data_IF_603163970763
#
_entry.id   IF_603163970763
#
_cell.length_a   1.000
_cell.length_b   1.000
_cell.length_c   1.000
_cell.angle_alpha   90.00
_cell.angle_beta   90.00
_cell.angle_gamma   90.00
#
_symmetry.space_group_name_H-M   'P 1'
#
loop_
_entity.id
_entity.type
_entity.pdbx_description
1 polymer ?
#
# COMPACT_ATOMS: atom_id res chain seq x y z
N UNK A 1 21.42 -7.65 -44.99
CA UNK A 1 22.40 -7.47 -44.31
C UNK A 1 21.80 -7.59 -42.91
N UNK A 2 21.93 -8.49 -42.00
CA UNK A 2 21.31 -8.61 -40.73
C UNK A 2 22.41 -8.25 -39.84
N UNK A 3 22.30 -7.32 -39.01
CA UNK A 3 23.12 -7.04 -37.78
C UNK A 3 22.94 -7.35 -36.28
N UNK A 4 23.32 -8.87 -36.42
CA UNK A 4 23.57 -10.27 -35.06
C UNK A 4 24.32 -8.86 -33.91
N UNK A 5 23.35 -8.77 -32.88
CA UNK A 5 23.65 -8.22 -31.71
C UNK A 5 24.35 -9.18 -31.02
N UNK A 6 25.50 -9.82 -30.25
CA UNK A 6 25.97 -10.49 -29.50
C UNK A 6 26.05 -10.10 -28.38
N UNK A 7 25.63 -10.46 -27.23
CA UNK A 7 25.30 -10.07 -26.00
C UNK A 7 26.72 -10.86 -25.43
N UNK A 8 27.42 -9.77 -24.42
CA UNK A 8 28.67 -10.25 -23.67
C UNK A 8 28.64 -11.47 -22.72
N UNK A 9 28.91 -12.60 -23.02
CA UNK A 9 29.46 -13.68 -21.91
C UNK A 9 30.28 -13.17 -20.71
N UNK A 10 30.42 -13.46 -19.93
CA UNK A 10 31.07 -13.27 -18.38
C UNK A 10 31.90 -14.51 -18.94
N UNK A 11 33.60 -14.54 -19.24
CA UNK A 11 34.23 -15.94 -19.32
C UNK A 11 34.34 -16.27 -17.44
N UNK A 12 33.83 -17.49 -17.49
CA UNK A 12 33.68 -18.49 -16.24
C UNK A 12 35.36 -18.56 -16.51
N UNK A 13 36.53 -18.31 -15.39
CA UNK A 13 37.89 -19.10 -15.27
C UNK A 13 38.05 -20.65 -15.62
N UNK A 14 38.48 -21.01 -16.13
CA UNK A 14 38.88 -22.51 -16.34
C UNK A 14 38.91 -23.51 -15.04
N UNK A 15 38.04 -24.48 -15.59
CA UNK A 15 37.49 -25.80 -14.51
C UNK A 15 38.85 -25.97 -13.86
N UNK A 16 38.90 -26.38 -12.74
CA UNK A 16 39.83 -27.23 -12.13
C UNK A 16 40.18 -28.70 -12.01
N UNK A 17 41.16 -28.63 -12.37
CA UNK A 17 40.76 -30.46 -13.06
C UNK A 17 41.17 -31.69 -11.60
N UNK A 18 40.42 -32.15 -10.98
CA UNK A 18 40.78 -32.72 -10.11
C UNK A 18 40.66 -34.40 -10.38
N UNK A 19 41.83 -35.15 -10.50
CA UNK A 19 41.90 -36.39 -11.66
C UNK A 19 42.14 -37.45 -10.20
N UNK A 20 41.26 -37.01 -9.65
CA UNK A 20 40.98 -38.35 -8.46
C UNK A 20 39.42 -38.82 -8.09
N UNK A 21 39.68 -40.15 -8.88
CA UNK A 21 38.30 -41.39 -8.85
C UNK A 21 37.62 -41.16 -7.83
N UNK A 22 37.56 -40.57 -6.70
CA UNK A 22 36.45 -40.76 -5.61
C UNK A 22 35.72 -39.08 -5.75
N UNK A 23 36.39 -38.09 -6.29
CA UNK A 23 35.30 -37.08 -6.44
C UNK A 23 34.99 -36.41 -7.94
N UNK A 24 35.01 -37.85 -8.56
CA UNK A 24 34.21 -37.43 -9.97
C UNK A 24 32.63 -37.64 -9.61
N UNK A 25 32.22 -35.84 -9.51
CA UNK A 25 30.69 -36.23 -9.17
C UNK A 25 30.07 -36.15 -10.54
N UNK A 26 28.67 -37.04 -10.37
CA UNK A 26 28.38 -37.41 -11.33
C UNK A 26 27.23 -36.52 -11.41
N UNK A 27 26.92 -35.89 -12.93
CA UNK A 27 26.23 -34.90 -13.25
C UNK A 27 24.38 -35.09 -13.28
N UNK A 28 23.60 -34.73 -12.38
CA UNK A 28 22.03 -34.64 -13.02
C UNK A 28 21.75 -34.19 -13.24
N UNK A 29 20.30 -34.24 -13.79
CA UNK A 29 19.17 -32.93 -14.15
C UNK A 29 18.33 -32.86 -12.83
N UNK A 30 18.03 -31.85 -13.02
CA UNK A 30 16.74 -31.68 -12.23
C UNK A 30 15.27 -32.46 -12.21
N UNK A 31 15.42 -33.03 -13.46
CA UNK A 31 14.21 -34.04 -13.88
C UNK A 31 14.53 -35.45 -13.57
N UNK A 32 16.04 -35.71 -12.73
CA UNK A 32 16.25 -36.78 -12.81
C UNK A 32 15.97 -37.36 -10.83
N UNK A 33 15.90 -35.84 -10.47
CA UNK A 33 16.11 -35.97 -8.67
C UNK A 33 14.39 -35.64 -8.44
N UNK A 34 13.33 -35.31 -9.18
CA UNK A 34 11.70 -34.86 -9.16
C UNK A 34 11.30 -35.40 -10.19
N UNK A 35 10.56 -36.79 -10.24
CA UNK A 35 9.75 -37.52 -10.89
C UNK A 35 9.10 -36.85 -11.02
N UNK A 36 8.67 -36.94 -12.79
CA UNK A 36 6.96 -36.49 -13.19
C UNK A 36 5.66 -36.84 -12.89
N UNK A 37 5.72 -36.05 -12.10
CA UNK A 37 3.83 -36.40 -11.63
C UNK A 37 3.14 -34.92 -11.65
N UNK A 38 2.50 -34.62 -13.39
CA UNK A 38 1.61 -34.23 -13.36
C UNK A 38 -0.17 -34.58 -12.68
N UNK A 39 -0.07 -34.11 -11.56
CA UNK A 39 -1.43 -34.39 -11.50
C UNK A 39 -2.02 -33.09 -10.46
N UNK A 40 -3.38 -33.09 -11.53
CA UNK A 40 -4.44 -32.10 -11.22
C UNK A 40 -5.04 -32.07 -10.28
N UNK A 41 -5.11 -30.93 -9.50
CA UNK A 41 -5.58 -30.54 -8.33
C UNK A 41 -7.18 -30.07 -8.17
N UNK A 42 -8.13 -31.11 -9.07
CA UNK A 42 -9.29 -30.76 -9.02
C UNK A 42 -9.98 -31.12 -7.69
N UNK A 43 -11.32 -30.41 -7.51
CA UNK A 43 -12.10 -30.98 -6.53
C UNK A 43 -12.69 -32.43 -5.96
N UNK A 44 -13.50 -32.79 -4.96
CA UNK A 44 -14.21 -33.47 -4.60
C UNK A 44 -13.68 -34.95 -4.26
N UNK A 45 -14.90 -35.69 -3.36
CA UNK A 45 -15.57 -35.69 -2.77
C UNK A 45 -15.14 -36.88 -1.18
N UNK A 46 -16.06 -36.75 -0.11
CA UNK A 46 -16.22 -37.47 1.14
C UNK A 46 -15.64 -38.95 0.80
N UNK A 47 -15.71 -39.82 2.07
CA UNK A 47 -16.00 -40.80 2.89
C UNK A 47 -15.86 -42.09 2.40
N UNK A 48 -14.89 -42.86 3.41
CA UNK A 48 -15.08 -44.30 3.65
C UNK A 48 -14.21 -44.53 4.76
N UNK A 49 -15.00 -45.80 5.62
CA UNK A 49 -14.15 -46.23 6.73
C UNK A 49 -13.59 -47.32 6.68
N UNK A 50 -12.82 -47.31 7.82
CA UNK A 50 -11.56 -48.84 8.28
C UNK A 50 -10.02 -48.37 7.45
N UNK A 51 -9.00 -48.78 8.53
CA UNK A 51 -8.54 -50.06 9.54
C UNK A 51 -7.93 -49.06 10.89
N UNK A 52 -8.13 -49.33 12.17
CA UNK A 52 -6.97 -49.09 12.89
C UNK A 52 -5.72 -50.06 12.56
N UNK A 53 -4.25 -49.87 12.46
CA UNK A 53 -3.41 -50.80 12.59
C UNK A 53 -3.04 -50.20 13.73
N UNK A 54 -2.90 -51.62 15.15
CA UNK A 54 -2.18 -51.50 16.25
C UNK A 54 -0.78 -51.95 15.78
N UNK A 55 0.29 -51.26 16.43
CA UNK A 55 1.92 -51.89 16.14
C UNK A 55 2.14 -52.97 17.37
N UNK A 56 1.53 -53.64 17.27
CA UNK A 56 2.04 -54.56 18.46
C UNK A 56 3.85 -55.33 17.83
N UNK A 57 4.93 -54.63 18.86
CA UNK A 57 6.05 -54.82 18.54
C UNK A 57 5.91 -56.73 19.65
N UNK A 58 6.12 -57.55 18.96
CA UNK A 58 5.98 -59.26 19.35
C UNK A 58 7.67 -59.43 19.55
N UNK A 59 7.91 -59.52 20.60
CA UNK A 59 9.06 -60.32 20.91
C UNK A 59 8.86 -61.85 20.38
N UNK A 60 10.55 -62.39 20.00
CA UNK A 60 11.17 -63.61 19.51
C UNK A 60 12.20 -63.49 19.22
N UNK A 61 13.51 -64.17 20.11
CA UNK A 61 13.61 -65.59 19.63
C UNK A 61 15.06 -65.92 20.53
N UNK A 62 15.64 -66.92 20.73
CA UNK A 62 16.06 -67.50 21.90
C UNK A 62 17.32 -68.23 21.21
N UNK A 63 18.33 -68.66 21.97
CA UNK A 63 18.96 -69.83 22.14
C UNK A 63 20.95 -69.59 21.96
N UNK A 64 21.59 -69.89 22.97
CA UNK A 64 22.05 -70.97 23.53
C UNK A 64 23.01 -71.07 24.67
N UNK A 65 22.48 -71.30 26.04
CA UNK A 65 22.87 -72.22 26.75
C UNK A 65 25.16 -72.50 27.02
N UNK A 66 25.53 -71.77 27.58
CA UNK A 66 26.13 -72.74 28.82
C UNK A 66 27.53 -72.63 29.93
N UNK A 67 27.35 -72.66 30.66
CA UNK A 67 27.89 -72.89 31.97
C UNK A 67 29.81 -72.65 31.98
N UNK A 68 30.00 -71.37 33.54
CA UNK A 68 30.99 -71.84 33.52
C UNK A 68 31.09 -70.85 35.63
N UNK A 69 30.70 -72.23 36.65
CA UNK A 69 31.23 -71.88 37.87
C UNK A 69 32.30 -70.98 38.04
N UNK A 70 31.86 -70.35 39.44
CA UNK A 70 33.16 -69.62 39.87
C UNK A 70 32.74 -68.59 40.62
N UNK A 71 32.61 -68.47 41.99
CA UNK A 71 33.17 -67.98 43.04
C UNK A 71 32.23 -66.62 43.47
N UNK A 72 31.80 -66.60 45.45
CA UNK A 72 30.87 -65.61 45.73
C UNK A 72 31.76 -64.29 45.29
N UNK A 73 31.00 -63.56 45.49
CA UNK A 73 31.19 -62.03 46.15
C UNK A 73 30.61 -61.11 45.86
N UNK A 74 29.49 -60.59 46.30
CA UNK A 74 28.70 -59.53 46.57
C UNK A 74 27.18 -60.11 46.50
N UNK A 75 26.50 -60.17 47.52
CA UNK A 75 24.88 -59.74 47.79
C UNK A 75 24.49 -58.07 47.70
N UNK A 76 25.09 -57.26 47.71
CA UNK A 76 25.37 -55.90 47.61
C UNK A 76 25.09 -54.96 46.34
N UNK A 77 25.09 -56.06 45.00
CA UNK A 77 25.24 -55.09 43.60
C UNK A 77 24.12 -55.21 43.12
N UNK A 78 23.18 -56.13 43.46
CA UNK A 78 22.03 -56.66 42.86
C UNK A 78 20.84 -55.88 42.70
N UNK A 79 20.85 -54.96 44.56
CA UNK A 79 19.82 -53.72 44.76
C UNK A 79 19.75 -52.83 44.44
N UNK A 80 21.11 -52.43 43.75
CA UNK A 80 21.35 -51.24 42.85
C UNK A 80 20.75 -51.44 41.26
N UNK A 81 21.06 -52.19 41.16
CA UNK A 81 20.67 -52.64 39.27
C UNK A 81 18.91 -52.39 39.54
N UNK A 82 18.42 -52.68 40.36
CA UNK A 82 17.00 -52.89 40.27
C UNK A 82 16.45 -51.24 40.89
N UNK A 83 17.27 -50.35 41.24
CA UNK A 83 16.67 -48.57 41.67
C UNK A 83 17.14 -48.27 40.68
N UNK A 84 18.43 -48.58 40.08
CA UNK A 84 18.69 -47.85 38.49
C UNK A 84 17.50 -47.99 37.35
N UNK A 85 17.34 -49.33 37.01
CA UNK A 85 16.55 -49.39 36.13
C UNK A 85 14.92 -48.87 36.68
N UNK A 86 14.46 -48.73 37.63
CA UNK A 86 13.42 -48.11 38.17
C UNK A 86 13.74 -46.64 37.65
N UNK A 87 14.92 -46.00 38.22
CA UNK A 87 15.47 -44.87 37.35
C UNK A 87 15.08 -44.37 36.16
N UNK A 88 15.58 -45.31 35.33
CA UNK A 88 15.74 -45.55 33.73
C UNK A 88 13.80 -45.60 33.57
N UNK A 89 13.49 -46.44 34.17
CA UNK A 89 11.66 -46.65 33.23
C UNK A 89 11.10 -45.46 33.73
N UNK A 90 11.14 -44.42 34.89
CA UNK A 90 10.77 -43.34 35.28
C UNK A 90 10.95 -42.08 34.09
N UNK A 91 12.29 -42.05 34.22
CA UNK A 91 13.15 -41.32 33.10
C UNK A 91 12.41 -41.62 31.45
N UNK A 92 12.34 -42.68 31.26
CA UNK A 92 11.45 -43.20 30.04
C UNK A 92 9.93 -42.37 30.03
N UNK A 93 9.41 -42.73 31.26
CA UNK A 93 8.12 -42.29 30.76
C UNK A 93 7.88 -40.82 31.39
N UNK A 94 8.57 -40.45 31.52
CA UNK A 94 8.76 -38.42 31.36
C UNK A 94 8.87 -37.92 29.99
N UNK A 95 10.12 -38.66 29.42
CA UNK A 95 10.24 -38.37 28.20
C UNK A 95 9.15 -38.73 27.29
N UNK A 96 8.49 -40.06 27.40
CA UNK A 96 7.14 -40.34 26.67
C UNK A 96 5.98 -39.10 26.67
N UNK A 97 5.53 -39.00 28.07
CA UNK A 97 4.75 -38.03 28.44
C UNK A 97 5.15 -36.30 27.94
N UNK A 98 6.29 -36.40 28.14
CA UNK A 98 6.96 -34.91 27.07
C UNK A 98 6.79 -35.20 25.89
N UNK A 99 6.64 -35.86 25.47
CA UNK A 99 6.85 -35.88 23.45
C UNK A 99 5.31 -35.89 23.09
N UNK A 100 4.03 -37.03 24.38
CA UNK A 100 2.88 -36.55 23.87
C UNK A 100 2.06 -35.10 24.17
N UNK A 101 2.75 -34.24 25.16
CA UNK A 101 2.33 -33.04 25.73
C UNK A 101 3.26 -32.20 23.86
N UNK A 102 4.09 -32.49 23.46
CA UNK A 102 4.66 -32.00 22.53
C UNK A 102 3.59 -32.15 21.16
N UNK A 103 3.52 -33.18 21.05
CA UNK A 103 2.51 -33.99 20.28
C UNK A 103 1.25 -33.26 20.03
N UNK A 104 0.60 -32.55 21.55
CA UNK A 104 -0.54 -32.10 21.30
C UNK A 104 -0.64 -30.73 21.22
N UNK A 105 0.56 -30.05 21.72
CA UNK A 105 0.72 -28.25 21.50
C UNK A 105 1.05 -28.67 19.76
N UNK A 106 1.56 -29.23 19.07
CA UNK A 106 1.86 -29.32 17.40
C UNK A 106 0.47 -29.21 16.76
N UNK A 107 -0.50 -30.47 17.25
CA UNK A 107 -1.76 -30.33 16.65
C UNK A 107 -2.55 -29.20 17.14
N UNK A 108 -2.38 -28.59 18.21
CA UNK A 108 -3.11 -27.43 18.70
C UNK A 108 -2.45 -26.52 17.57
N UNK A 109 -0.94 -26.37 17.58
CA UNK A 109 -0.41 -25.05 16.69
C UNK A 109 -1.38 -25.27 15.11
N UNK A 110 -1.51 -26.78 14.85
CA UNK A 110 -1.51 -26.79 13.43
C UNK A 110 -3.70 -26.32 13.21
N UNK A 111 -4.43 -26.66 13.93
CA UNK A 111 -5.52 -26.30 14.03
C UNK A 111 -5.72 -24.48 14.39
N UNK A 112 -4.86 -23.69 14.99
CA UNK A 112 -4.60 -22.57 14.93
C UNK A 112 -4.22 -22.13 14.06
N UNK A 113 -3.46 -22.27 13.16
CA UNK A 113 -2.83 -21.79 12.02
C UNK A 113 -3.95 -22.30 10.90
N UNK A 114 -4.91 -23.30 10.67
CA UNK A 114 -5.76 -23.34 10.06
C UNK A 114 -6.77 -21.84 9.97
N UNK A 115 -7.30 -22.10 11.52
CA UNK A 115 -8.27 -20.87 11.72
C UNK A 115 -7.19 -19.24 11.16
N UNK A 116 -6.23 -19.25 11.43
CA UNK A 116 -5.48 -18.34 10.73
C UNK A 116 -5.64 -18.17 9.86
N UNK A 117 -5.21 -19.57 8.94
CA UNK A 117 -5.45 -18.90 7.37
C UNK A 117 -6.77 -18.57 6.43
N UNK A 118 -7.67 -19.37 7.59
CA UNK A 118 -8.96 -18.46 6.85
C UNK A 118 -9.53 -17.46 7.40
N UNK A 119 -9.17 -16.61 8.45
CA UNK A 119 -8.91 -15.24 8.92
C UNK A 119 -8.50 -14.50 8.04
N UNK A 120 -7.24 -14.72 7.64
CA UNK A 120 -6.70 -13.81 6.57
C UNK A 120 -7.25 -13.81 4.96
N UNK A 121 -7.87 -15.47 4.74
CA UNK A 121 -8.55 -15.21 3.91
C UNK A 121 -9.96 -14.58 3.23
N UNK A 122 -10.40 -14.22 4.77
CA UNK A 122 -11.27 -13.59 4.89
C UNK A 122 -11.21 -12.13 4.59
N UNK A 123 -10.18 -11.54 5.87
CA UNK A 123 -9.43 -10.44 5.83
C UNK A 123 -9.58 -9.67 4.25
N UNK A 124 -8.37 -10.85 3.48
CA UNK A 124 -8.39 -10.63 1.97
C UNK A 124 -9.65 -9.91 1.25
N UNK A 125 -11.01 -10.70 1.49
CA UNK A 125 -12.23 -11.09 0.71
C UNK A 125 -12.48 -9.47 1.17
N UNK A 126 -12.66 -9.59 1.90
CA UNK A 126 -13.31 -8.22 2.75
C UNK A 126 -12.30 -6.67 2.29
N UNK A 127 -10.53 -6.57 2.17
CA UNK A 127 -10.05 -5.73 1.82
C UNK A 127 -10.79 -5.27 0.04
N UNK A 128 -10.58 -6.74 -0.90
CA UNK A 128 -10.98 -6.57 -1.85
C UNK A 128 -11.95 -5.91 -2.63
N UNK A 129 -13.20 -6.20 -1.70
CA UNK A 129 -14.73 -5.52 -1.92
C UNK A 129 -14.67 -4.14 -1.43
N UNK A 130 -13.81 -4.23 -0.15
CA UNK A 130 -13.49 -2.47 0.10
C UNK A 130 -12.91 -1.18 -1.27
N UNK A 131 -12.08 -2.04 -1.57
CA UNK A 131 -11.74 -1.54 -2.70
C UNK A 131 -12.31 -0.83 -4.23
N UNK A 132 -13.07 -2.43 -4.21
CA UNK A 132 -14.31 -2.40 -5.27
C UNK A 132 -15.02 -1.64 -5.21
N UNK A 133 -16.09 -1.58 -3.75
CA UNK A 133 -16.86 -0.08 -3.59
C UNK A 133 -15.66 1.21 -4.01
N UNK A 134 -14.93 1.64 -3.27
CA UNK A 134 -13.66 2.51 -3.63
C UNK A 134 -13.83 3.07 -5.01
N UNK A 135 -13.30 1.93 -6.31
CA UNK A 135 -13.18 2.05 -7.95
C UNK A 135 -14.80 2.70 -8.50
N UNK A 136 -15.37 1.82 -7.35
CA UNK A 136 -17.27 1.89 -8.11
C UNK A 136 -17.20 3.41 -7.92
N UNK A 137 -17.14 4.43 -6.54
CA UNK A 137 -17.46 5.38 -6.14
C UNK A 137 -16.28 6.60 -7.01
N UNK A 138 -15.18 6.12 -7.65
CA UNK A 138 -14.79 7.44 -8.26
C UNK A 138 -15.23 8.23 -9.01
N UNK A 139 -15.75 7.39 -10.54
CA UNK A 139 -16.69 8.40 -11.01
C UNK A 139 -17.86 8.95 -10.36
N UNK A 140 -18.30 8.77 -9.64
CA UNK A 140 -19.49 10.05 -9.24
C UNK A 140 -18.87 10.65 -7.90
N UNK A 141 -17.95 10.75 -7.35
CA UNK A 141 -17.04 11.97 -7.10
C UNK A 141 -16.39 12.76 -7.75
N UNK A 142 -15.57 12.17 -8.94
CA UNK A 142 -15.20 13.00 -9.96
C UNK A 142 -16.18 13.58 -10.46
N UNK A 143 -17.62 13.09 -10.54
CA UNK A 143 -18.65 13.87 -11.46
C UNK A 143 -19.26 14.64 -10.74
N UNK A 144 -19.29 14.78 -8.83
CA UNK A 144 -20.11 15.52 -7.85
C UNK A 144 -19.78 17.16 -8.02
N UNK A 145 -17.97 16.82 -8.25
CA UNK A 145 -17.09 18.20 -8.86
C UNK A 145 -17.70 19.03 -9.80
N UNK A 146 -18.58 18.48 -10.60
CA UNK A 146 -19.10 19.22 -12.00
C UNK A 146 -20.41 20.07 -11.73
N UNK A 147 -20.90 19.69 -10.58
CA UNK A 147 -22.63 20.28 -10.36
C UNK A 147 -22.63 21.88 -9.70
N UNK A 148 -23.51 22.43 -9.71
CA UNK A 148 -23.41 23.82 -9.61
C UNK A 148 -23.50 23.80 -8.47
N UNK A 149 -23.43 24.92 -7.66
CA UNK A 149 -23.38 25.41 -6.46
C UNK A 149 -24.43 25.98 -6.46
N UNK A 150 -24.47 26.27 -4.87
CA UNK A 150 -25.43 27.59 -4.62
C UNK A 150 -25.10 28.85 -5.30
N UNK A 151 -25.87 30.04 -5.93
CA UNK A 151 -27.60 29.80 -5.89
C UNK A 151 -27.76 29.17 -7.51
N UNK A 152 -26.87 29.05 -8.37
CA UNK A 152 -26.95 28.25 -9.52
C UNK A 152 -27.71 27.04 -9.73
N UNK A 153 -27.67 26.12 -8.90
CA UNK A 153 -28.20 24.76 -8.15
C UNK A 153 -29.92 25.09 -8.50
N UNK A 154 -30.30 26.27 -7.52
CA UNK A 154 -31.82 26.15 -6.98
C UNK A 154 -32.14 26.92 -8.61
N UNK A 155 -31.20 27.75 -9.55
CA UNK A 155 -31.81 28.52 -11.10
C UNK A 155 -31.91 26.93 -11.65
N UNK A 156 -31.23 25.82 -12.02
CA UNK A 156 -31.06 24.87 -12.64
C UNK A 156 -32.14 23.86 -12.11
N UNK A 157 -32.99 23.88 -10.87
CA UNK A 157 -33.95 22.76 -10.57
C UNK A 157 -34.76 23.78 -10.56
N UNK A 158 -35.34 25.12 -10.48
CA UNK A 158 -36.44 26.13 -10.81
C UNK A 158 -36.67 26.35 -12.60
N UNK A 159 -35.90 25.98 -13.09
CA UNK A 159 -35.73 26.11 -14.82
C UNK A 159 -36.11 24.50 -15.60
N UNK A 160 -36.03 23.62 -14.39
CA UNK A 160 -36.71 22.17 -15.49
C UNK A 160 -37.01 21.38 -13.90
N UNK A 161 -38.36 20.71 -14.11
CA UNK A 161 -38.74 19.83 -13.67
C UNK A 161 -38.03 18.95 -13.71
N UNK A 162 -37.55 18.00 -14.70
CA UNK A 162 -36.90 17.04 -14.85
C UNK A 162 -35.52 17.38 -13.97
N UNK A 163 -35.08 18.31 -14.00
CA UNK A 163 -33.67 18.31 -13.24
C UNK A 163 -34.02 18.23 -11.86
N UNK A 164 -35.29 19.37 -11.25
CA UNK A 164 -35.01 19.23 -9.43
C UNK A 164 -35.66 17.86 -9.58
N UNK A 165 -36.32 16.64 -10.30
CA UNK A 165 -36.36 15.15 -9.88
C UNK A 165 -35.09 14.40 -10.10
N UNK A 166 -34.07 14.48 -10.96
CA UNK A 166 -32.85 14.35 -11.04
C UNK A 166 -32.28 14.40 -9.39
N UNK A 167 -32.13 15.76 -9.34
CA UNK A 167 -31.39 16.24 -8.04
C UNK A 167 -31.71 15.41 -6.68
N UNK A 168 -33.24 15.37 -6.48
CA UNK A 168 -33.99 14.94 -5.43
C UNK A 168 -33.34 13.59 -5.93
N UNK A 169 -33.45 12.17 -6.78
CA UNK A 169 -32.92 10.92 -6.94
C UNK A 169 -31.73 10.85 -6.25
N UNK A 170 -30.75 12.10 -6.93
CA UNK A 170 -29.09 11.98 -6.85
C UNK A 170 -29.29 12.02 -4.84
N UNK A 171 -29.94 12.66 -4.54
CA UNK A 171 -30.01 12.76 -3.07
C UNK A 171 -30.31 11.94 -2.49
N UNK A 172 -31.35 11.47 -2.28
CA UNK A 172 -31.71 10.26 -1.90
C UNK A 172 -30.91 9.14 -2.03
N UNK A 173 -30.67 8.63 -3.28
CA UNK A 173 -29.51 7.71 -3.71
C UNK A 173 -28.21 7.47 -3.15
N UNK A 174 -27.70 9.37 -2.81
CA UNK A 174 -26.35 9.29 -1.58
C UNK A 174 -26.25 9.08 -0.31
N UNK A 175 -27.97 9.97 -0.02
CA UNK A 175 -27.92 9.05 1.63
C UNK A 175 -27.70 7.79 1.79
N UNK A 176 -29.16 6.84 0.70
CA UNK A 176 -29.04 5.26 0.96
C UNK A 176 -27.51 4.85 0.78
N UNK A 177 -27.05 5.13 -0.01
CA UNK A 177 -25.42 4.97 0.09
C UNK A 177 -24.87 4.50 1.26
N UNK A 178 -24.44 6.23 1.79
CA UNK A 178 -24.10 6.49 2.76
C UNK A 178 -24.54 5.52 4.29
N UNK A 179 -26.19 5.20 4.63
CA UNK A 179 -26.41 4.63 5.32
C UNK A 179 -26.29 2.82 5.37
N UNK A 180 -26.23 2.06 4.11
CA UNK A 180 -25.12 1.07 3.31
C UNK A 180 -23.71 0.86 4.14
N UNK A 181 -23.10 1.38 4.01
CA UNK A 181 -21.74 2.11 4.47
C UNK A 181 -21.58 1.93 5.99
N UNK A 182 -22.80 2.85 6.55
CA UNK A 182 -23.00 3.18 8.14
C UNK A 182 -23.37 1.30 8.47
N UNK A 183 -23.93 0.51 7.83
CA UNK A 183 -24.67 -0.47 8.56
C UNK A 183 -23.28 -1.61 8.13
N UNK A 184 -22.97 -1.47 7.26
CA UNK A 184 -21.76 -2.46 7.16
C UNK A 184 -20.82 -2.46 8.24
N UNK A 185 -20.27 -0.80 8.58
CA UNK A 185 -19.42 -0.78 9.52
C UNK A 185 -19.72 -0.89 10.57
N UNK A 186 -21.12 -1.18 11.06
CA UNK A 186 -21.78 -1.71 11.94
C UNK A 186 -21.39 -2.64 12.74
N UNK A 187 -21.71 -3.63 11.61
CA UNK A 187 -21.96 -4.63 11.36
C UNK A 187 -20.59 -5.87 11.17
N UNK A 188 -19.19 -4.89 11.01
CA UNK A 188 -17.34 -4.98 11.13
C UNK A 188 -17.61 -4.58 12.70
N UNK A 189 -17.80 -4.25 13.03
CA UNK A 189 -17.46 -3.43 14.43
C UNK A 189 -17.90 -4.75 15.71
N UNK A 190 -19.73 -5.04 15.22
CA UNK A 190 -20.18 -6.18 16.24
C UNK A 190 -19.54 -7.22 16.52
N UNK A 191 -18.84 -8.13 15.07
CA UNK A 191 -18.42 -8.52 14.86
C UNK A 191 -16.72 -9.29 15.21
N UNK A 192 -16.63 -7.70 15.84
CA UNK A 192 -15.00 -7.58 16.37
C UNK A 192 -14.95 -7.19 17.82
N UNK A 193 -15.35 -8.02 18.98
CA UNK A 193 -15.54 -7.74 20.53
C UNK A 193 -14.08 -6.91 20.63
N UNK A 194 -13.14 -7.11 20.02
CA UNK A 194 -11.69 -6.45 20.29
C UNK A 194 -11.86 -5.12 20.04
N UNK A 195 -12.60 -4.31 19.35
CA UNK A 195 -13.40 -2.96 18.90
C UNK A 195 -14.06 -2.56 20.09
N UNK A 196 -15.04 -3.33 20.54
CA UNK A 196 -16.53 -2.48 21.57
C UNK A 196 -15.00 -2.75 22.82
N UNK A 197 -14.14 -3.22 23.36
CA UNK A 197 -13.43 -3.21 24.35
C UNK A 197 -12.22 -2.11 24.53
N UNK A 198 -11.08 -2.00 23.27
CA UNK A 198 -10.63 -1.44 23.24
C UNK A 198 -11.48 0.26 23.14
N UNK A 199 -12.63 0.38 22.99
CA UNK A 199 -13.70 1.90 22.96
C UNK A 199 -13.68 2.79 24.81
N UNK A 200 -14.29 1.25 25.46
CA UNK A 200 -14.60 1.31 26.46
C UNK A 200 -12.87 1.95 27.46
N UNK A 201 -11.96 1.43 27.11
CA UNK A 201 -10.74 1.62 27.74
C UNK A 201 -10.03 3.28 27.56
N UNK A 202 -10.78 3.55 26.41
CA UNK A 202 -9.94 4.51 25.44
C UNK A 202 -10.44 6.14 25.53
N UNK A 203 -11.83 6.05 25.99
CA UNK A 203 -12.35 7.71 26.02
C UNK A 203 -12.97 7.68 27.07
N UNK A 204 -12.96 8.74 27.78
CA UNK A 204 -13.73 9.85 28.59
C UNK A 204 -14.51 10.19 27.49
N UNK A 205 -16.00 10.15 27.50
CA UNK A 205 -16.89 10.55 26.50
C UNK A 205 -16.26 11.86 25.91
N UNK A 206 -16.20 11.90 25.33
CA UNK A 206 -15.62 13.04 24.39
C UNK A 206 -17.16 13.43 24.08
N UNK A 207 -18.01 14.13 24.77
CA UNK A 207 -19.03 14.79 24.29
C UNK A 207 -19.29 15.51 23.11
N UNK A 208 -20.10 15.35 22.20
CA UNK A 208 -20.70 15.56 20.71
C UNK A 208 -21.78 16.68 21.13
N UNK A 209 -21.52 17.88 21.74
CA UNK A 209 -22.19 18.52 21.95
C UNK A 209 -21.48 20.01 21.46
N UNK A 210 -21.32 20.08 19.96
CA UNK A 210 -21.65 21.94 19.58
C UNK A 210 -21.74 21.91 18.62
N UNK A 211 -22.98 22.10 17.90
CA UNK A 211 -23.29 22.91 16.54
C UNK A 211 -24.63 22.84 16.14
N UNK A 212 -25.32 23.90 16.73
CA UNK A 212 -26.70 23.97 16.17
C UNK A 212 -26.86 25.47 15.89
N UNK A 213 -26.98 25.42 14.34
CA UNK A 213 -27.45 26.24 13.40
C UNK A 213 -28.34 25.98 12.63
N UNK A 214 -29.52 26.88 12.24
CA UNK A 214 -30.42 26.35 11.88
C UNK A 214 -30.64 26.72 10.01
N UNK A 215 -30.82 25.69 9.40
CA UNK A 215 -31.57 25.36 7.95
C UNK A 215 -32.40 23.82 8.63
N UNK A 216 -33.43 23.89 7.84
CA UNK A 216 -33.95 22.63 8.16
C UNK A 216 -33.67 21.46 7.12
N UNK A 217 -33.23 21.39 5.96
CA UNK A 217 -32.70 21.14 5.02
C UNK A 217 -30.98 20.55 5.23
N UNK A 218 -30.22 21.35 5.74
CA UNK A 218 -29.13 21.22 6.66
C UNK A 218 -29.00 20.45 7.79
N UNK A 219 -30.21 20.45 8.49
CA UNK A 219 -29.91 19.65 9.74
C UNK A 219 -29.94 17.71 9.12
N UNK A 220 -30.70 17.35 8.38
CA UNK A 220 -30.02 15.97 7.99
C UNK A 220 -29.24 15.81 7.69
N UNK A 221 -28.28 16.73 6.72
CA UNK A 221 -26.98 15.87 6.21
C UNK A 221 -25.77 16.09 7.74
N UNK A 222 -25.86 17.33 8.32
CA UNK A 222 -25.02 17.57 10.07
C UNK A 222 -25.61 16.21 10.38
N UNK A 223 -26.67 15.62 10.68
CA UNK A 223 -27.00 14.59 11.36
C UNK A 223 -26.42 13.58 10.87
N UNK A 224 -26.25 12.99 9.59
CA UNK A 224 -26.02 11.93 8.87
C UNK A 224 -24.20 12.28 8.84
N UNK A 225 -23.69 13.51 8.96
CA UNK A 225 -22.08 13.40 9.04
C UNK A 225 -21.68 13.02 10.65
N UNK A 226 -22.71 13.72 11.89
CA UNK A 226 -22.54 13.09 12.85
C UNK A 226 -22.40 11.94 13.31
N UNK A 227 -23.31 10.75 12.69
CA UNK A 227 -23.05 9.27 12.79
C UNK A 227 -22.05 9.15 11.91
N UNK A 228 -21.17 9.52 10.87
CA UNK A 228 -19.89 8.93 9.95
C UNK A 228 -18.92 9.54 11.65
N UNK A 229 -19.16 10.60 11.93
CA UNK A 229 -17.97 11.09 12.82
C UNK A 229 -17.79 9.93 14.22
N UNK A 230 -19.34 9.55 14.44
CA UNK A 230 -19.97 8.71 15.48
C UNK A 230 -18.90 7.36 15.59
N UNK A 231 -19.15 7.10 14.62
CA UNK A 231 -18.56 5.75 13.92
C UNK A 231 -17.10 5.47 13.97
N UNK A 232 -16.41 6.78 13.49
CA UNK A 232 -14.66 7.17 12.83
C UNK A 232 -14.26 7.11 14.29
N UNK A 233 -14.76 7.68 15.27
CA UNK A 233 -14.14 7.75 17.04
C UNK A 233 -14.53 6.20 17.62
N UNK A 234 -15.53 5.69 17.29
CA UNK A 234 -15.49 4.25 17.95
C UNK A 234 -14.48 3.55 17.73
N UNK A 235 -14.10 3.19 16.09
CA UNK A 235 -13.16 2.35 15.93
C UNK A 235 -11.43 3.09 16.09
N UNK A 236 -11.64 4.25 16.27
CA UNK A 236 -10.14 5.14 16.08
C UNK A 236 -9.55 4.06 17.20
N UNK A 237 -9.65 4.25 18.71
CA UNK A 237 -8.75 3.54 19.59
C UNK A 237 -8.37 1.95 19.45
N UNK A 238 -9.18 1.24 18.39
CA UNK A 238 -8.63 -0.27 18.60
C UNK A 238 -8.00 0.39 16.80
N UNK A 239 -8.18 0.90 15.41
CA UNK A 239 -7.28 1.19 14.78
C UNK A 239 -5.93 1.25 15.10
N UNK A 240 -5.93 2.69 15.99
CA UNK A 240 -4.26 2.85 16.00
C UNK A 240 -4.05 2.18 17.21
N UNK A 241 -4.00 1.56 17.99
CA UNK A 241 -3.10 0.71 19.10
C UNK A 241 -3.33 -0.76 17.71
N UNK A 242 -4.02 -1.10 16.64
CA UNK A 242 -3.39 -2.21 16.08
C UNK A 242 -2.58 -2.19 14.98
N UNK A 243 -2.66 -0.76 14.29
CA UNK A 243 -1.92 -0.51 12.94
C UNK A 243 -0.16 -0.31 13.98
N UNK A 244 -0.16 0.21 15.25
CA UNK A 244 1.02 0.79 16.14
C UNK A 244 1.52 -0.87 16.33
N UNK A 245 1.07 -1.84 16.85
CA UNK A 245 1.15 -2.86 17.08
C UNK A 245 1.82 -3.84 15.83
N UNK A 246 1.25 -3.57 14.97
CA UNK A 246 1.51 -3.99 13.77
C UNK A 246 3.27 -3.58 12.58
N UNK A 247 3.16 -2.56 12.56
CA UNK A 247 4.56 -1.44 12.88
C UNK A 247 5.39 -2.20 13.68
N UNK A 248 5.43 -1.84 15.06
CA UNK A 248 6.59 -2.55 16.07
C UNK A 248 6.82 -4.00 15.61
N UNK A 249 6.02 -4.89 15.48
CA UNK A 249 6.05 -6.39 14.90
C UNK A 249 7.00 -6.28 13.69
N UNK A 250 6.46 -5.69 12.40
CA UNK A 250 7.40 -5.49 11.29
C UNK A 250 8.47 -5.01 11.51
N UNK A 251 8.93 -3.96 12.14
CA UNK A 251 10.37 -3.55 12.38
C UNK A 251 11.22 -4.65 13.33
N UNK A 252 10.57 -5.65 13.89
CA UNK A 252 11.08 -6.26 15.23
C UNK A 252 11.62 -7.37 13.62
N UNK A 253 10.78 -7.72 13.06
CA UNK A 253 10.91 -8.98 12.18
C UNK A 253 12.37 -8.39 11.22
N UNK A 254 12.05 -7.60 10.41
CA UNK A 254 12.73 -6.85 9.10
C UNK A 254 14.42 -6.44 9.85
N UNK A 255 14.54 -6.39 11.25
CA UNK A 255 16.17 -6.30 11.69
C UNK A 255 16.04 -4.60 12.01
N UNK A 256 15.34 -4.04 11.45
CA UNK A 256 14.95 -1.95 10.92
C UNK A 256 15.45 -2.07 12.49
N UNK A 257 15.55 -2.12 13.59
CA UNK A 257 15.53 -2.01 14.83
C UNK A 257 17.33 -1.39 14.90
N UNK A 258 17.92 -2.36 13.71
CA UNK A 258 19.98 -1.16 13.62
C UNK A 258 19.93 -0.50 13.16
N UNK A 259 18.42 0.21 12.31
CA UNK A 259 18.59 1.90 11.91
C UNK A 259 17.92 2.79 12.68
N UNK A 260 17.56 2.70 14.05
CA UNK A 260 17.04 3.33 15.00
C UNK A 260 17.35 4.59 15.47
N UNK A 261 18.70 4.70 15.15
CA UNK A 261 19.50 6.31 15.65
C UNK A 261 19.99 7.24 14.53
N UNK A 262 19.11 7.11 12.99
CA UNK A 262 19.18 8.50 12.20
C UNK A 262 17.79 8.95 12.00
N UNK A 263 16.89 8.62 12.23
CA UNK A 263 15.64 9.00 11.53
C UNK A 263 14.34 9.07 12.93
N UNK A 264 14.32 10.25 13.06
CA UNK A 264 12.99 10.15 13.82
C UNK A 264 11.60 9.62 13.93
N UNK A 265 11.20 10.40 12.36
CA UNK A 265 10.36 9.37 12.14
C UNK A 265 9.71 7.86 12.35
N UNK A 266 11.14 7.00 12.46
CA UNK A 266 11.40 5.70 12.64
C UNK A 266 10.98 4.94 13.44
N UNK A 267 11.17 5.89 14.96
CA UNK A 267 11.41 5.99 16.01
C UNK A 267 9.76 6.59 16.53
N UNK A 268 8.92 6.99 16.19
CA UNK A 268 7.60 6.88 16.34
C UNK A 268 6.39 6.13 15.70
N UNK A 269 5.25 5.86 16.56
CA UNK A 269 4.10 5.28 16.33
C UNK A 269 3.64 6.01 14.85
N UNK A 270 2.98 5.32 14.14
CA UNK A 270 2.17 5.31 13.09
C UNK A 270 1.50 6.65 13.75
N UNK A 271 0.36 6.09 14.37
CA UNK A 271 -0.63 6.90 14.76
C UNK A 271 -0.44 8.19 15.68
N UNK A 272 0.98 8.17 16.10
CA UNK A 272 1.83 9.72 16.75
C UNK A 272 1.95 10.74 15.23
N UNK A 273 2.37 9.85 14.59
CA UNK A 273 3.19 10.55 13.19
C UNK A 273 1.88 11.22 12.56
N UNK A 274 0.45 10.38 12.22
CA UNK A 274 -0.79 10.87 11.73
C UNK A 274 -0.86 12.05 11.85
N UNK A 275 -1.16 11.95 13.85
CA UNK A 275 -1.68 12.91 14.88
C UNK A 275 -0.91 14.46 14.85
N UNK A 276 0.77 14.41 14.45
CA UNK A 276 1.22 15.21 14.59
C UNK A 276 0.99 16.10 13.01
N UNK A 277 1.19 15.32 11.99
CA UNK A 277 0.42 15.67 10.56
C UNK A 277 -0.47 16.38 10.54
N UNK A 278 -1.76 15.99 11.57
CA UNK A 278 -3.38 16.31 11.63
C UNK A 278 -2.71 17.65 12.21
N UNK A 279 -2.30 18.28 12.86
CA UNK A 279 -2.37 19.36 14.19
C UNK A 279 -2.37 20.48 12.92
N UNK A 280 -1.65 20.79 12.14
CA UNK A 280 -1.66 20.99 11.03
C UNK A 280 -2.40 21.36 9.26
N UNK A 281 -3.59 20.74 9.14
CA UNK A 281 -4.06 19.71 7.84
C UNK A 281 -3.93 20.95 6.58
N UNK A 282 -3.91 22.20 6.84
CA UNK A 282 -4.31 23.13 6.20
C UNK A 282 -3.28 22.90 4.71
N UNK A 283 -1.44 22.71 5.01
CA UNK A 283 -1.23 22.01 3.82
C UNK A 283 -1.68 20.85 2.65
N UNK A 284 -2.37 20.03 3.32
CA UNK A 284 -2.99 18.77 3.09
C UNK A 284 -4.16 19.23 2.50
N UNK A 285 -4.92 20.17 2.90
CA UNK A 285 -5.99 19.76 2.40
C UNK A 285 -6.20 21.10 1.56
N UNK A 286 -5.21 22.17 1.01
CA UNK A 286 -4.66 22.59 0.14
C UNK A 286 -4.24 22.43 -1.29
N UNK A 287 -3.65 20.88 -0.65
CA UNK A 287 -3.03 20.26 -2.16
C UNK A 287 -4.32 18.96 -2.62
N UNK A 288 -5.63 19.18 -1.50
CA UNK A 288 -6.62 18.67 -2.37
C UNK A 288 -7.91 19.17 -2.99
N UNK A 289 -7.44 20.55 -2.73
CA UNK A 289 -8.81 21.44 -2.81
C UNK A 289 -8.54 21.91 -4.79
N UNK A 290 -9.35 21.48 -5.54
CA UNK A 290 -9.11 21.78 -7.26
C UNK A 290 -9.50 22.93 -7.05
N UNK A 291 -8.48 23.91 -7.92
CA UNK A 291 -9.24 25.22 -8.20
C UNK A 291 -10.29 25.36 -9.18
N UNK A 292 -11.32 26.12 -9.50
CA UNK A 292 -12.23 26.21 -10.25
C UNK A 292 -12.38 26.06 -11.63
N UNK A 293 -11.27 26.50 -12.10
CA UNK A 293 -10.47 26.89 -13.86
C UNK A 293 -10.11 25.89 -13.90
N UNK A 294 -9.81 24.45 -13.37
CA UNK A 294 -9.15 23.17 -13.85
C UNK A 294 -10.79 22.21 -14.06
N UNK A 295 -11.53 22.82 -14.06
CA UNK A 295 -12.86 21.83 -13.64
C UNK A 295 -13.83 22.86 -14.79
N UNK A 296 -14.82 22.03 -15.55
CA UNK A 296 -15.82 22.39 -16.32
C UNK A 296 -17.11 21.96 -15.76
N UNK A 297 -17.35 23.03 -14.56
CA UNK A 297 -18.67 23.17 -13.86
C UNK A 297 -19.93 23.65 -14.32
N UNK A 298 -20.93 23.16 -13.94
CA UNK A 298 -21.89 22.83 -15.32
C UNK A 298 -22.87 24.89 -14.76
N UNK A 299 -23.17 25.55 -15.68
CA UNK A 299 -23.58 27.03 -15.46
C UNK A 299 -22.30 28.20 -15.22
N UNK A 300 -21.40 27.64 -15.09
CA UNK A 300 -20.04 28.92 -15.21
C UNK A 300 -19.52 28.54 -16.73
N UNK A 301 -19.61 29.57 -17.36
CA UNK A 301 -18.61 29.69 -19.10
C UNK A 301 -17.53 29.91 -18.51
N UNK A 302 -16.50 29.25 -19.50
CA UNK A 302 -15.75 29.03 -19.34
C UNK A 302 -14.94 30.43 -20.60
N UNK A 303 -15.59 31.37 -20.24
CA UNK A 303 -15.33 32.69 -21.42
C UNK A 303 -16.20 33.59 -20.80
N UNK A 304 -16.52 34.63 -19.63
CA UNK A 304 -17.14 35.49 -19.84
C UNK A 304 -17.17 36.17 -18.48
N UNK A 305 -16.36 37.16 -18.26
CA UNK A 305 -16.67 38.09 -16.80
C UNK A 305 -15.55 39.34 -16.95
N UNK A 306 -15.37 39.84 -17.99
CA UNK A 306 -14.69 41.20 -18.01
C UNK A 306 -15.57 42.07 -17.01
N UNK A 307 -15.75 42.11 -15.83
CA UNK A 307 -16.36 43.02 -14.74
C UNK A 307 -16.11 42.81 -13.49
N UNK A 308 -14.87 42.92 -12.93
CA UNK A 308 -15.00 43.58 -11.33
C UNK A 308 -15.63 43.45 -10.48
N UNK A 309 -15.71 42.37 -9.79
CA UNK A 309 -15.44 41.99 -8.57
C UNK A 309 -14.72 40.85 -8.33
N UNK A 310 -13.05 41.01 -7.30
CA UNK A 310 -12.28 40.61 -7.36
C UNK A 310 -12.70 39.36 -6.90
N UNK A 311 -12.92 38.01 -8.00
CA UNK A 311 -12.94 36.89 -7.02
C UNK A 311 -11.50 36.75 -6.78
N UNK A 312 -11.00 37.30 -5.77
CA UNK A 312 -9.62 36.84 -5.33
C UNK A 312 -9.47 35.31 -5.67
N UNK A 313 -8.26 35.84 -6.25
CA UNK A 313 -7.70 34.15 -6.93
C UNK A 313 -7.10 34.11 -5.64
N UNK A 314 -7.66 33.04 -4.70
CA UNK A 314 -7.53 32.31 -3.78
C UNK A 314 -6.47 31.45 -4.65
N UNK A 315 -4.89 32.04 -4.47
CA UNK A 315 -4.40 30.80 -5.15
C UNK A 315 -4.15 29.53 -3.79
N UNK A 316 -5.02 29.53 -2.65
CA UNK A 316 -5.31 27.91 -2.07
C UNK A 316 -6.26 27.59 -3.15
N UNK A 317 -7.18 26.92 -3.03
CA UNK A 317 -8.43 25.82 -4.26
C UNK A 317 -9.39 25.73 -3.68
N UNK A 318 -10.48 25.56 -3.66
CA UNK A 318 -12.04 25.70 -3.72
C UNK A 318 -12.07 24.46 -2.54
N UNK A 319 -12.63 25.21 -1.56
CA UNK A 319 -12.64 24.48 -0.49
C UNK A 319 -14.00 23.34 -0.76
N UNK A 320 -14.50 23.88 -1.72
CA UNK A 320 -16.13 22.54 -1.83
C UNK A 320 -15.77 21.82 -2.95
N UNK A 321 -14.23 21.81 -3.66
CA UNK A 321 -14.07 21.00 -4.53
C UNK A 321 -13.02 20.06 -4.51
N UNK A 322 -12.84 18.87 -4.25
CA UNK A 322 -11.90 17.94 -3.82
C UNK A 322 -11.46 17.19 -5.25
N UNK A 323 -10.31 16.83 -4.91
CA UNK A 323 -9.22 15.74 -5.45
C UNK A 323 -8.19 14.50 -4.54
N UNK A 324 -8.85 13.50 -4.57
CA UNK A 324 -8.21 12.66 -4.01
C UNK A 324 -7.22 11.79 -5.00
N UNK A 325 -7.43 11.84 -5.97
CA UNK A 325 -6.83 10.95 -7.17
C UNK A 325 -5.15 10.84 -6.76
N UNK A 326 -4.54 11.30 -6.06
CA UNK A 326 -2.79 10.71 -5.34
C UNK A 326 -3.42 8.84 -4.76
N UNK A 327 -4.35 9.21 -3.57
CA UNK A 327 -4.66 8.42 -2.90
C UNK A 327 -5.01 7.25 -3.45
N UNK A 328 -6.05 7.56 -4.74
CA UNK A 328 -6.79 6.87 -5.13
C UNK A 328 -5.77 5.63 -6.17
N UNK A 329 -4.72 6.55 -6.92
CA UNK A 329 -3.83 5.72 -7.52
C UNK A 329 -2.63 4.77 -7.16
N UNK A 330 -2.65 5.83 -5.47
CA UNK A 330 -1.96 4.39 -4.73
C UNK A 330 -2.89 3.39 -4.70
N UNK A 331 -3.78 3.20 -4.14
CA UNK A 331 -5.07 2.02 -3.81
C UNK A 331 -4.65 1.53 -5.13
N UNK A 332 -5.07 1.90 -6.40
CA UNK A 332 -5.21 0.86 -7.80
C UNK A 332 -4.23 0.47 -7.92
N UNK A 333 -2.84 1.05 -7.24
CA UNK A 333 -1.43 0.60 -7.99
C UNK A 333 -1.27 -0.40 -6.81
N UNK A 334 -1.77 -0.64 -5.66
CA UNK A 334 -1.46 -2.03 -4.83
C UNK A 334 -2.36 -2.51 -5.35
N UNK A 335 -3.57 -2.39 -5.28
CA UNK A 335 -4.46 -3.48 -6.22
C UNK A 335 -3.69 -4.43 -7.31
N UNK A 336 -3.48 -3.46 -8.56
CA UNK A 336 -2.66 -4.28 -9.23
C UNK A 336 -1.46 -4.79 -9.46
N UNK A 337 -0.62 -4.56 -8.36
CA UNK A 337 0.22 -4.98 -7.64
C UNK A 337 0.32 -6.50 -7.23
N UNK A 338 -0.96 -6.48 -6.05
CA UNK A 338 -1.34 -7.60 -5.74
C UNK A 338 -2.02 -9.20 -6.78
N UNK A 339 -2.35 -8.39 -7.71
CA UNK A 339 -3.00 -9.43 -8.48
C UNK A 339 -1.88 -10.21 -9.14
N UNK A 340 -1.66 -11.28 -8.60
CA UNK A 340 -0.44 -12.50 -9.40
C UNK A 340 -1.28 -12.49 -10.95
N UNK A 341 -0.40 -11.79 -11.89
CA UNK A 341 -0.78 -12.29 -13.80
C UNK A 341 -1.33 -13.73 -14.07
N UNK A 342 -0.51 -14.31 -13.04
CA UNK A 342 -0.58 -16.08 -13.09
C UNK A 342 -1.16 -17.16 -12.56
N UNK A 343 -2.18 -16.72 -11.36
CA UNK A 343 -3.20 -17.19 -10.92
C UNK A 343 -4.40 -17.10 -11.46
N UNK A 344 -4.86 -15.72 -12.73
CA UNK A 344 -6.38 -15.83 -12.65
C UNK A 344 -5.54 -15.52 -14.33
N UNK A 345 -6.01 -15.99 -15.25
CA UNK A 345 -5.95 -16.43 -16.84
C UNK A 345 -6.41 -14.95 -17.47
N UNK A 346 -6.20 -13.58 -16.65
CA UNK A 346 -6.98 -12.24 -17.50
C UNK A 346 -5.40 -11.14 -17.73
N UNK A 347 -5.22 -11.56 -19.22
CA UNK A 347 -4.18 -10.05 -19.47
C UNK A 347 -4.87 -8.52 -19.02
N UNK A 348 -3.89 -8.21 -17.98
CA UNK A 348 -4.44 -6.96 -17.18
C UNK A 348 -3.17 -6.48 -17.96
N UNK A 349 -3.17 -6.30 -19.29
CA UNK A 349 -1.71 -5.22 -19.62
C UNK A 349 -2.81 -3.70 -20.22
N UNK A 350 -2.59 -3.18 -18.94
CA UNK A 350 -3.09 -1.83 -19.11
C UNK A 350 -2.82 -0.67 -18.28
N UNK A 351 -2.15 -0.96 -17.75
CA UNK A 351 -1.28 0.25 -16.90
C UNK A 351 0.12 0.59 -17.15
N UNK A 352 0.81 0.37 -18.22
CA UNK A 352 2.34 1.40 -18.82
C UNK A 352 2.27 2.52 -17.43
N UNK A 353 2.99 2.32 -16.89
CA UNK A 353 3.42 3.73 -15.70
C UNK A 353 3.76 4.75 -17.15
N UNK A 354 3.21 5.85 -16.70
CA UNK A 354 3.69 7.32 -17.71
C UNK A 354 5.21 6.98 -17.66
N UNK A 355 5.65 6.39 -19.12
CA UNK A 355 6.44 6.39 -18.92
C UNK A 355 7.44 8.03 -18.53
N UNK A 356 8.24 8.12 -18.11
CA UNK A 356 8.79 9.51 -17.27
C UNK A 356 9.14 9.67 -18.92
N UNK A 357 8.42 10.81 -19.75
CA UNK A 357 8.57 11.76 -21.13
C UNK A 357 9.63 11.81 -20.97
N UNK A 358 11.10 11.26 -21.24
CA UNK A 358 12.34 11.32 -21.27
C UNK A 358 11.70 12.82 -21.89
N UNK A 359 12.20 14.38 -21.21
CA UNK A 359 11.83 16.11 -21.74
C UNK A 359 13.25 15.62 -23.08
N UNK A 360 12.17 16.10 -24.23
CA UNK A 360 13.27 16.28 -25.56
C UNK A 360 14.00 16.74 -24.63
N UNK A 361 15.45 16.57 -24.35
CA UNK A 361 16.43 17.05 -24.40
C UNK A 361 17.32 17.52 -25.91
N UNK A 362 17.11 18.09 -26.03
CA UNK A 362 18.23 19.11 -26.96
C UNK A 362 19.72 18.45 -27.22
N UNK A 363 19.38 17.69 -27.93
CA UNK A 363 21.49 16.98 -28.12
C UNK A 363 22.30 17.84 -28.52
N UNK A 364 22.01 18.37 -29.25
CA UNK A 364 22.78 19.84 -29.28
C UNK A 364 22.96 20.98 -28.37
N UNK A 365 22.07 21.47 -27.36
CA UNK A 365 21.85 21.99 -26.24
C UNK A 365 23.46 21.41 -25.30
N UNK A 366 23.73 20.27 -25.21
CA UNK A 366 24.56 19.53 -24.18
C UNK A 366 26.21 20.55 -24.57
N UNK A 367 26.84 20.91 -24.19
CA UNK A 367 28.27 21.65 -24.45
C UNK A 367 27.87 22.87 -25.07
N UNK A 368 27.17 23.87 -24.90
CA UNK A 368 27.69 24.69 -25.56
C UNK A 368 27.04 25.26 -26.88
N UNK A 369 26.59 24.44 -27.89
CA UNK A 369 26.43 24.50 -28.64
C UNK A 369 25.30 25.04 -29.78
N UNK A 370 24.60 25.66 -28.52
CA UNK A 370 23.25 26.26 -29.08
C UNK A 370 23.34 27.62 -27.48
N UNK A 371 23.02 28.77 -28.62
CA UNK A 371 22.81 30.07 -27.21
C UNK A 371 21.74 29.65 -26.30
N UNK A 372 21.84 29.86 -24.99
CA UNK A 372 20.66 29.95 -24.13
C UNK A 372 20.48 31.34 -23.54
N UNK A 373 19.25 31.73 -23.39
CA UNK A 373 19.10 33.04 -22.81
C UNK A 373 18.69 32.88 -21.71
N UNK A 374 19.76 32.53 -20.76
CA UNK A 374 19.62 32.48 -19.31
C UNK A 374 20.51 33.44 -18.40
N UNK A 375 20.08 34.04 -17.63
CA UNK A 375 20.68 34.86 -16.88
C UNK A 375 21.72 34.18 -15.64
N UNK A 376 23.17 34.54 -16.06
CA UNK A 376 23.60 34.00 -15.25
C UNK A 376 24.24 35.14 -13.95
N UNK A 377 23.98 34.65 -12.43
CA UNK A 377 24.49 35.62 -11.81
C UNK A 377 25.39 36.16 -11.33
N UNK A 378 26.48 35.48 -11.08
CA UNK A 378 28.02 35.40 -11.15
C UNK A 378 28.42 36.52 -12.17
N UNK A 379 27.72 36.77 -13.26
CA UNK A 379 28.06 38.13 -13.95
C UNK A 379 27.23 39.20 -14.36
N UNK A 380 26.17 38.78 -13.41
CA UNK A 380 24.89 39.88 -13.37
C UNK A 380 26.06 41.24 -12.69
N UNK A 381 25.75 42.47 -12.99
CA UNK A 381 26.54 43.57 -12.57
C UNK A 381 28.13 43.97 -12.58
N UNK A 382 28.58 42.62 -13.18
CA UNK A 382 30.19 42.59 -13.64
C UNK A 382 30.26 43.48 -14.32
N UNK A 383 29.71 44.84 -14.94
CA UNK A 383 30.22 45.95 -15.16
C UNK A 383 29.19 46.86 -15.21
N UNK A 384 29.53 47.94 -15.13
CA UNK A 384 28.86 49.69 -14.94
C UNK A 384 28.79 49.84 -16.27
N UNK A 385 27.87 50.04 -17.23
CA UNK A 385 27.76 50.78 -18.70
C UNK A 385 28.89 52.30 -18.53
N UNK A 386 29.88 51.96 -19.74
CA UNK A 386 30.50 53.06 -19.97
C UNK A 386 29.48 54.05 -21.30
N UNK A 387 29.15 54.97 -21.09
CA UNK A 387 28.63 55.76 -22.21
C UNK A 387 30.08 55.70 -23.12
N UNK A 388 29.76 55.40 -24.36
CA UNK A 388 30.11 55.78 -25.12
C UNK A 388 30.37 57.18 -25.95
N UNK A 389 31.18 57.79 -25.72
CA UNK A 389 30.89 59.57 -26.26
C UNK A 389 31.39 58.94 -27.90
N UNK A 390 30.47 58.87 -28.82
CA UNK A 390 30.56 59.26 -30.27
C UNK A 390 31.17 60.33 -30.72
N UNK A 391 32.05 60.70 -32.04
CA UNK A 391 32.58 61.83 -32.38
C UNK A 391 31.14 62.21 -33.01
N UNK A 392 31.23 63.60 -32.75
CA UNK A 392 29.79 64.25 -33.40
C UNK A 392 29.58 64.47 -35.21
N UNK A 393 30.36 63.77 -35.61
CA UNK A 393 30.21 63.44 -37.61
C UNK A 393 30.34 62.07 -37.45
N UNK A 394 29.98 60.98 -36.30
CA UNK A 394 29.55 59.66 -36.60
C UNK A 394 28.24 59.32 -36.85
N UNK A 395 27.15 60.27 -36.65
CA UNK A 395 25.85 60.19 -37.25
C UNK A 395 26.05 60.15 -38.77
N UNK A 396 26.53 61.32 -38.97
CA UNK A 396 26.98 61.77 -41.23
C UNK A 396 27.65 61.24 -41.25
N UNK A 397 28.65 60.16 -40.73
CA UNK A 397 29.71 59.19 -40.93
C UNK A 397 28.33 57.78 -41.46
N UNK A 398 27.88 57.56 -40.50
CA UNK A 398 26.87 56.43 -40.65
C UNK A 398 25.63 56.34 -42.25
N UNK A 399 25.35 57.49 -41.77
CA UNK A 399 24.13 57.83 -42.46
C UNK A 399 24.70 57.58 -44.30
N UNK A 400 25.84 57.78 -44.46
CA UNK A 400 26.63 58.34 -45.72
C UNK A 400 27.56 56.78 -46.33
N UNK A 401 27.53 56.07 -45.34
CA UNK A 401 28.69 54.72 -45.16
C UNK A 401 28.77 54.25 -46.70
N UNK A 402 27.76 54.00 -47.06
CA UNK A 402 27.63 53.65 -48.47
C UNK A 402 27.20 54.79 -49.92
N UNK A 403 26.79 55.93 -49.42
CA UNK A 403 26.24 56.42 -50.10
C UNK A 403 24.77 56.67 -50.83
N UNK A 404 24.33 56.55 -50.17
CA UNK A 404 22.51 56.33 -50.31
C UNK A 404 22.27 58.14 -50.16
N UNK A 405 21.81 58.67 -51.19
CA UNK A 405 21.23 60.21 -50.81
C UNK A 405 19.87 59.52 -50.61
N UNK A 406 18.73 59.84 -49.61
CA UNK A 406 17.71 59.68 -49.30
C UNK A 406 16.89 60.62 -50.35
N UNK A 407 16.06 60.30 -51.27
CA UNK A 407 15.48 60.98 -52.32
C UNK A 407 14.10 61.55 -51.00
N UNK A 408 14.51 62.60 -50.73
CA UNK A 408 12.59 62.42 -49.98
C UNK A 408 12.21 63.31 -50.76
N UNK A 409 11.10 62.23 -51.10
CA UNK A 409 9.84 62.56 -52.04
C UNK A 409 8.55 63.12 -50.88
N UNK A 410 8.30 64.22 -51.66
CA UNK A 410 7.88 64.95 -51.41
C UNK A 410 6.42 64.62 -51.87
#
# INVERSE_FOLDING_TARGET
>A
MGVNYDTPKLSLRPDIEIDDVEYAGKKSTRKDALGEEEEDWGLIPKRSKKEERDLSVSDDESDSERDTDGEDESEQDILQQDDEMQELQKEYDSIRDQQEDILEILKRNKDDDVLKGQAVKNQKALWDKALEIRILLQKAFSNSNRLPQEPLRSEFCNADEEVDQAYSELVTSTEKTIQCLLDLQEALIERNSSVSQKSRNGTKEVSCEDATTSDSTLQGVDETWSCVQRMHYRIAPFRDSSIDKWQRKTQMTTGAAAFKNKLRAFNQNISQQVSEHMRDPSRMINRMQLTRSSLNIFGKDAEGGANGKEEVLNADGDPELLDDSEFYQQLLKEFLESFDPRSSGANVNGLKRPQKKRKVVDRRASKSRRIRYNVHEKIQNFMAPMPMVLPDMAPKLFENLFGLQTVNSA
#
